data_IF_675010419186
#
_entry.id   IF_675010419186
#
_cell.length_a   1.000
_cell.length_b   1.000
_cell.length_c   1.000
_cell.angle_alpha   90.00
_cell.angle_beta   90.00
_cell.angle_gamma   90.00
#
_symmetry.space_group_name_H-M   'P 1'
#
loop_
_entity.id
_entity.type
_entity.pdbx_description
1 polymer ?
#
# COMPACT_ATOMS: atom_id res chain seq x y z
N UNK A 1 -15.18 5.75 2.83
CA UNK A 1 -13.86 5.08 3.92
C UNK A 1 -14.45 4.38 5.28
N UNK A 2 -13.99 3.42 4.75
CA UNK A 2 -14.53 2.45 5.85
C UNK A 2 -12.88 2.67 6.79
N UNK A 3 -13.27 2.91 8.28
CA UNK A 3 -12.20 3.55 9.11
C UNK A 3 -11.88 2.47 10.03
N UNK A 4 -11.30 1.42 9.51
CA UNK A 4 -10.47 0.27 10.18
C UNK A 4 -9.32 0.09 9.48
N UNK A 5 -8.40 0.10 10.57
CA UNK A 5 -6.95 -0.13 10.53
C UNK A 5 -6.43 -1.64 10.63
N UNK A 6 -5.81 -2.60 9.75
CA UNK A 6 -5.68 -3.73 9.44
C UNK A 6 -3.90 -3.69 9.87
N UNK A 7 -3.39 -4.53 10.57
CA UNK A 7 -2.14 -4.48 11.47
C UNK A 7 -1.15 -5.28 9.99
N UNK A 8 0.26 -4.83 10.29
CA UNK A 8 0.88 -5.00 9.15
C UNK A 8 0.88 -6.62 8.85
N UNK A 9 0.93 -7.56 9.93
CA UNK A 9 0.77 -8.79 9.47
C UNK A 9 -0.77 -9.59 8.88
N UNK A 10 -1.86 -9.29 9.42
CA UNK A 10 -3.12 -8.88 8.15
C UNK A 10 -2.82 -8.68 7.28
N UNK A 11 -2.41 -7.80 6.35
CA UNK A 11 -1.79 -7.39 5.62
C UNK A 11 -1.33 -7.91 4.59
N UNK A 12 -0.01 -8.21 4.94
CA UNK A 12 1.02 -9.43 4.40
C UNK A 12 0.16 -10.41 4.31
N UNK A 13 -0.29 -11.12 5.40
CA UNK A 13 -1.27 -12.14 5.40
C UNK A 13 -2.11 -12.73 4.14
N UNK A 14 -3.03 -11.34 4.14
CA UNK A 14 -4.14 -10.81 2.80
C UNK A 14 -3.40 -10.51 1.28
N UNK A 15 -2.13 -9.93 1.50
CA UNK A 15 -1.66 -9.64 -0.10
C UNK A 15 -0.63 -10.25 -0.70
N UNK A 16 -0.35 -11.31 0.18
CA UNK A 16 0.82 -12.32 -0.12
C UNK A 16 1.65 -12.18 0.31
N UNK A 17 2.17 -10.95 0.83
CA UNK A 17 3.62 -10.22 0.60
C UNK A 17 4.59 -10.06 1.92
N UNK A 18 5.57 -10.11 1.95
CA UNK A 18 6.46 -10.05 3.19
C UNK A 18 5.96 -8.93 3.83
N UNK A 19 6.18 -8.60 5.05
CA UNK A 19 6.35 -7.41 6.06
C UNK A 19 7.04 -6.39 5.46
N UNK A 20 8.55 -7.14 5.04
CA UNK A 20 9.55 -6.30 4.16
C UNK A 20 9.14 -5.12 3.02
N UNK A 21 8.38 -6.12 1.97
CA UNK A 21 7.49 -5.34 0.66
C UNK A 21 6.70 -4.33 1.21
N UNK A 22 6.30 -4.69 2.42
CA UNK A 22 5.32 -3.57 2.94
C UNK A 22 6.00 -2.54 3.19
N UNK A 23 7.01 -2.53 4.37
CA UNK A 23 7.97 -1.18 4.41
C UNK A 23 8.52 -0.52 3.47
N UNK A 24 9.00 -1.54 2.13
CA UNK A 24 9.41 -0.82 1.17
C UNK A 24 8.35 -0.24 -0.10
N UNK A 25 7.11 -0.77 -0.11
CA UNK A 25 6.57 0.29 -0.48
C UNK A 25 5.35 1.39 -0.12
N UNK A 26 5.94 1.44 1.54
CA UNK A 26 5.66 2.51 2.08
C UNK A 26 6.71 3.91 2.31
N UNK A 27 8.12 3.11 2.02
CA UNK A 27 9.35 4.34 2.31
C UNK A 27 8.91 4.29 0.66
N UNK A 28 8.93 3.84 -0.95
CA UNK A 28 8.99 4.30 -1.82
C UNK A 28 7.90 5.09 -1.86
N UNK A 29 7.15 5.37 -1.24
CA UNK A 29 5.42 6.27 -1.62
C UNK A 29 4.53 5.82 -1.85
N UNK A 30 4.31 4.28 -2.29
CA UNK A 30 3.65 3.57 -2.98
C UNK A 30 2.28 3.41 -1.65
N UNK A 31 2.63 2.78 -0.95
CA UNK A 31 1.56 2.62 0.79
C UNK A 31 1.62 4.39 1.29
N UNK A 32 0.63 4.34 2.12
CA UNK A 32 0.52 5.20 2.84
C UNK A 32 1.10 5.22 3.57
N UNK A 33 1.57 6.44 4.31
CA UNK A 33 2.17 5.67 5.85
C UNK A 33 1.53 5.44 7.05
N UNK A 34 1.60 3.96 6.97
CA UNK A 34 1.34 3.61 8.29
C UNK A 34 1.17 4.75 9.62
N UNK A 35 -0.15 4.34 9.60
CA UNK A 35 -0.87 5.27 11.51
C UNK A 35 -0.34 3.85 12.37
N UNK A 36 0.01 4.28 13.46
CA UNK A 36 0.59 3.53 14.64
C UNK A 36 -0.62 3.74 15.38
N UNK A 37 -1.02 2.70 16.37
CA UNK A 37 -1.46 2.65 17.61
C UNK A 37 -0.91 3.23 18.89
N UNK A 38 -1.81 3.38 19.59
CA UNK A 38 -1.04 3.30 21.04
C UNK A 38 -0.11 2.41 21.84
N UNK A 39 -0.26 1.13 21.14
CA UNK A 39 0.56 -0.03 21.39
C UNK A 39 2.22 -0.20 21.08
N UNK A 40 2.40 1.40 19.57
CA UNK A 40 3.24 1.39 18.68
C UNK A 40 3.34 0.08 17.16
N UNK A 41 1.83 -0.33 16.97
CA UNK A 41 2.05 -1.20 15.58
C UNK A 41 1.80 -0.25 14.58
N UNK A 42 2.14 -1.04 13.35
CA UNK A 42 1.74 -0.40 12.66
C UNK A 42 0.20 -1.18 11.83
N UNK A 43 -0.12 -0.27 11.82
CA UNK A 43 -2.00 -0.35 11.13
C UNK A 43 -1.88 0.56 9.77
N UNK A 44 -2.81 -0.02 8.75
CA UNK A 44 -2.68 0.28 7.59
C UNK A 44 -4.37 0.32 6.99
N UNK A 45 -4.76 1.45 6.14
CA UNK A 45 -5.98 1.13 5.86
C UNK A 45 -6.60 -0.04 5.57
N UNK A 46 -8.17 -0.29 5.69
CA UNK A 46 -8.57 -1.50 5.08
C UNK A 46 -8.54 -2.32 3.17
N UNK A 47 -8.56 -0.72 2.89
CA UNK A 47 -8.10 -1.04 1.00
C UNK A 47 -6.69 -1.07 0.81
N UNK A 48 -5.80 -1.15 1.61
CA UNK A 48 -4.89 -1.86 1.44
C UNK A 48 -4.36 -2.66 0.30
N UNK A 49 -4.75 -3.88 0.92
CA UNK A 49 -4.73 -4.89 -0.09
C UNK A 49 -5.02 -5.04 -1.23
N UNK A 50 -6.39 -4.14 -1.33
CA UNK A 50 -6.32 -4.03 -2.93
C UNK A 50 -5.25 -3.07 -3.61
N UNK A 51 -4.74 -2.03 -2.90
CA UNK A 51 -3.91 -0.96 -3.61
C UNK A 51 -2.28 -2.46 -4.00
N UNK A 52 -2.61 -3.22 -2.88
CA UNK A 52 -1.27 -4.26 -3.71
C UNK A 52 -1.64 -5.20 -4.14
N UNK A 53 -2.67 -5.24 -4.68
CA UNK A 53 -2.96 -6.47 -5.89
C UNK A 53 -2.84 -5.08 -6.99
N UNK A 54 -2.74 -3.91 -7.30
CA UNK A 54 -2.89 -2.88 -8.39
C UNK A 54 -1.63 -2.81 -9.08
N UNK A 55 -0.24 -2.94 -7.64
CA UNK A 55 0.63 -2.80 -6.93
C UNK A 55 1.19 -4.15 -8.14
N UNK A 56 0.83 -4.65 -7.52
CA UNK A 56 1.30 -6.29 -8.34
C UNK A 56 0.99 -7.02 -9.72
N UNK A 57 -0.07 -6.36 -10.20
CA UNK A 57 -0.13 -6.33 -11.62
C UNK A 57 0.89 -5.43 -12.34
N UNK A 58 0.97 -3.88 -11.71
CA UNK A 58 1.89 -3.03 -12.63
C UNK A 58 2.82 -3.59 -12.32
N UNK A 59 4.12 -3.92 -11.44
CA UNK A 59 4.78 -4.77 -11.73
C UNK A 59 5.04 -6.15 -12.65
N UNK A 60 4.12 -6.35 -12.54
CA UNK A 60 4.44 -7.58 -13.73
C UNK A 60 3.66 -6.96 -15.32
N UNK A 61 3.74 -6.02 -15.71
CA UNK A 61 3.23 -5.30 -16.97
C UNK A 61 4.73 -4.26 -17.20
N UNK A 62 5.70 -4.52 -15.93
CA UNK A 62 7.13 -4.12 -16.03
C UNK A 62 7.48 -2.44 -15.71
N UNK A 63 5.92 -2.09 -15.01
CA UNK A 63 6.40 -0.65 -14.43
C UNK A 63 7.40 -0.54 -13.35
N UNK A 64 8.32 0.16 -13.32
CA UNK A 64 8.89 0.77 -12.24
C UNK A 64 8.26 1.05 -10.66
N UNK A 65 8.73 0.90 -9.66
CA UNK A 65 8.42 2.01 -8.65
C UNK A 65 7.74 3.44 -8.49
N UNK A 66 8.78 3.61 -9.12
CA UNK A 66 8.62 5.25 -9.48
C UNK A 66 7.32 5.69 -10.10
N UNK A 67 6.84 5.10 -11.40
CA UNK A 67 5.94 5.10 -12.61
C UNK A 67 4.43 4.51 -11.53
N UNK A 68 4.57 3.26 -11.12
CA UNK A 68 3.57 3.20 -9.59
C UNK A 68 3.72 4.19 -9.06
N UNK A 69 4.51 4.33 -7.88
CA UNK A 69 4.27 5.53 -7.12
C UNK A 69 3.33 6.77 -7.98
N UNK A 70 3.68 6.85 -8.93
CA UNK A 70 2.63 8.29 -9.76
C UNK A 70 1.36 8.13 -9.82
N UNK A 71 1.27 6.80 -11.02
CA UNK A 71 0.17 6.61 -11.18
C UNK A 71 -1.07 6.22 -9.75
N UNK A 72 -0.51 5.90 -8.44
CA UNK A 72 -1.37 6.00 -7.63
C UNK A 72 -1.76 7.18 -6.54
N UNK A 73 -0.28 8.17 -6.75
CA UNK A 73 -0.79 9.10 -6.54
C UNK A 73 -1.87 10.33 -7.41
N UNK A 74 -2.00 10.06 -9.08
CA UNK A 74 -2.69 10.36 -9.06
C UNK A 74 -4.27 10.05 -9.28
N UNK A 75 -4.17 8.83 -8.74
CA UNK A 75 -5.50 8.12 -8.53
C UNK A 75 -6.20 8.76 -6.86
N UNK A 76 -4.81 8.89 -6.21
CA UNK A 76 -5.29 9.76 -5.03
C UNK A 76 -5.79 10.86 -5.03
N UNK A 77 -5.25 11.48 -5.49
CA UNK A 77 -5.43 12.98 -5.73
C UNK A 77 -6.92 13.57 -6.63
N UNK A 78 -7.83 12.51 -6.82
CA UNK A 78 -8.58 12.58 -7.69
C UNK A 78 -8.90 12.93 -9.03
N UNK A 79 -7.46 13.28 -9.56
CA UNK A 79 -6.81 13.38 -10.92
C UNK A 79 -7.05 11.83 -11.53
N UNK A 80 -8.40 12.13 -12.88
CA UNK A 80 -7.97 10.81 -13.98
C UNK A 80 -6.57 11.52 -14.75
N UNK A 81 -5.71 10.67 -15.14
CA UNK A 81 -5.13 10.78 -15.66
C UNK A 81 -5.59 10.85 -17.59
#
# INVERSE_FOLDING_TARGET
MSTGGLFIGAVAARSGLSRKALRLYEAAGILPRAARTPAGYRVYPTDTPALLGFVARARRLGFTLGEIRDVVAIRRDGAMP
#
